data_IF_125430372028
#
_entry.id   IF_125430372028
#
_cell.length_a   1.000
_cell.length_b   1.000
_cell.length_c   1.000
_cell.angle_alpha   90.00
_cell.angle_beta   90.00
_cell.angle_gamma   90.00
#
_symmetry.space_group_name_H-M   'P 1'
#
loop_
_entity.id
_entity.type
_entity.pdbx_description
1 polymer ?
#
# COMPACT_ATOMS: atom_id res chain seq x y z
N UNK A 1 1.32 7.89 -11.41
CA UNK A 1 1.24 8.02 -9.90
C UNK A 1 1.55 6.82 -9.13
N UNK A 2 2.68 7.48 -7.77
CA UNK A 2 3.42 6.70 -7.46
C UNK A 2 2.33 6.04 -6.25
N UNK A 3 1.84 5.04 -6.63
CA UNK A 3 0.46 4.27 -5.35
C UNK A 3 0.80 3.14 -4.96
N UNK A 4 0.56 2.77 -3.57
CA UNK A 4 0.85 0.80 -3.02
C UNK A 4 -0.73 0.47 -2.61
N UNK A 5 -1.06 -0.57 -2.86
CA UNK A 5 -2.20 -1.82 -2.47
C UNK A 5 -1.60 -2.06 -0.49
N UNK A 6 -2.70 -2.02 -0.29
CA UNK A 6 -2.71 -2.77 1.26
C UNK A 6 -1.63 -4.50 1.45
N UNK A 7 -1.92 -5.29 0.34
CA UNK A 7 -0.60 -6.05 -0.07
C UNK A 7 0.84 -6.01 0.14
N UNK A 8 1.06 -4.98 -0.87
CA UNK A 8 2.42 -4.41 -0.39
C UNK A 8 2.60 -3.74 0.25
N UNK A 9 2.01 -2.76 1.27
CA UNK A 9 2.18 -2.35 2.76
C UNK A 9 2.10 -3.27 3.79
N UNK A 10 1.70 -4.73 3.58
CA UNK A 10 1.81 -5.40 4.66
C UNK A 10 2.61 -6.47 4.53
N UNK A 11 3.02 -6.86 3.08
CA UNK A 11 4.74 -7.21 2.88
C UNK A 11 5.78 -6.61 3.18
N UNK A 12 5.91 -4.99 3.34
CA UNK A 12 6.87 -4.13 4.21
C UNK A 12 6.90 -4.85 4.91
N UNK A 13 5.74 -4.65 5.79
CA UNK A 13 5.96 -4.89 7.49
C UNK A 13 6.10 -6.06 8.11
N UNK A 14 6.57 -7.10 6.38
CA UNK A 14 6.69 -8.60 7.26
C UNK A 14 5.27 -9.30 7.58
N UNK A 15 4.19 -8.98 7.53
CA UNK A 15 2.32 -9.19 8.12
C UNK A 15 1.66 -9.77 7.28
N UNK A 16 0.82 -10.58 7.82
CA UNK A 16 -0.51 -10.83 7.03
C UNK A 16 -1.07 -9.85 6.56
N UNK A 17 -1.72 -10.15 5.01
CA UNK A 17 -2.53 -8.84 4.19
C UNK A 17 -3.75 -9.19 5.08
N UNK A 18 -4.66 -10.08 6.18
CA UNK A 18 -5.85 -9.95 7.18
C UNK A 18 -4.94 -9.14 8.12
N UNK A 19 -4.08 -9.22 8.95
CA UNK A 19 -3.71 -8.50 9.77
C UNK A 19 -3.72 -7.09 9.49
N UNK A 20 -3.20 -6.75 8.25
CA UNK A 20 -2.85 -5.58 8.28
C UNK A 20 -4.52 -4.61 7.82
N UNK A 21 -5.27 -5.65 6.66
CA UNK A 21 -6.82 -5.02 6.98
C UNK A 21 -7.26 -4.78 8.07
N UNK A 22 -7.34 -5.20 8.58
CA UNK A 22 -8.10 -5.04 10.23
C UNK A 22 -7.63 -3.79 10.77
N UNK A 23 -6.64 -3.30 10.63
CA UNK A 23 -5.79 -2.44 11.35
C UNK A 23 -5.96 -1.25 10.31
N UNK A 24 -6.31 -1.22 9.11
CA UNK A 24 -6.31 -0.09 8.17
C UNK A 24 -7.77 -0.12 8.54
N UNK A 25 -8.63 -0.75 8.40
CA UNK A 25 -10.20 -0.68 8.89
C UNK A 25 -10.56 -0.09 10.31
N UNK A 26 -9.91 -0.43 10.96
CA UNK A 26 -10.23 0.25 12.32
C UNK A 26 -9.51 1.72 12.42
N UNK A 27 -8.61 1.64 11.87
CA UNK A 27 -7.56 3.39 12.20
C UNK A 27 -8.05 4.03 11.13
N UNK A 28 -9.28 4.02 9.67
CA UNK A 28 -9.71 4.62 8.82
C UNK A 28 -9.04 5.71 8.50
N UNK A 29 -7.59 5.26 7.62
CA UNK A 29 -6.76 6.26 7.29
C UNK A 29 -7.63 7.10 6.44
N UNK A 30 -7.39 8.74 6.21
CA UNK A 30 -7.99 9.49 5.56
C UNK A 30 -7.08 10.09 4.43
N UNK A 31 -6.99 8.61 3.88
CA UNK A 31 -5.89 8.77 2.46
C UNK A 31 -6.91 8.72 1.31
N UNK A 32 -6.51 9.64 0.61
CA UNK A 32 -7.18 9.45 -0.88
C UNK A 32 -7.47 7.92 -1.55
N UNK A 33 -8.02 6.86 -1.65
CA UNK A 33 -7.81 6.10 -2.31
C UNK A 33 -8.37 6.12 -3.88
N UNK A 34 -7.76 5.70 -4.65
CA UNK A 34 -7.56 5.66 -6.03
C UNK A 34 -8.01 3.53 -6.27
N UNK A 35 -8.80 3.55 -7.73
CA UNK A 35 -9.23 2.22 -8.03
C UNK A 35 -8.04 1.74 -8.70
N UNK A 36 -7.09 0.81 -8.62
CA UNK A 36 -6.08 0.09 -9.68
C UNK A 36 -6.65 -1.06 -10.44
N UNK A 37 -6.81 -1.58 -11.71
CA UNK A 37 -6.69 -2.91 -11.64
C UNK A 37 -4.85 -3.33 -12.19
N UNK A 38 -4.80 -4.38 -11.32
CA UNK A 38 -3.38 -4.94 -11.65
C UNK A 38 -4.02 -6.25 -12.03
N UNK A 39 -3.00 -6.84 -12.84
CA UNK A 39 -2.92 -7.96 -13.79
C UNK A 39 -3.57 -7.62 -15.41
N UNK A 40 -3.78 -8.40 -16.26
CA UNK A 40 -4.83 -7.96 -17.52
C UNK A 40 -5.10 -7.18 -17.43
N UNK A 41 -6.08 -6.06 -18.55
CA UNK A 41 -6.84 -4.70 -18.49
C UNK A 41 -7.81 -5.36 -18.70
N UNK A 42 -8.31 -6.61 -18.86
CA UNK A 42 -9.94 -6.99 -19.05
C UNK A 42 -9.95 -8.26 -17.86
N UNK A 43 -9.28 -8.12 -17.44
CA UNK A 43 -9.55 -9.45 -16.32
C UNK A 43 -9.00 -8.84 -14.98
N UNK A 44 -8.50 -8.30 -14.70
CA UNK A 44 -7.50 -7.46 -13.10
C UNK A 44 -8.63 -7.16 -12.26
N UNK A 45 -8.79 -8.14 -10.88
CA UNK A 45 -9.14 -7.70 -10.04
C UNK A 45 -8.59 -6.54 -9.54
N UNK A 46 -9.98 -4.91 -9.71
CA UNK A 46 -9.70 -3.38 -8.80
C UNK A 46 -9.57 -3.84 -7.79
N UNK A 47 -8.21 -3.45 -7.08
CA UNK A 47 -7.60 -3.16 -5.99
C UNK A 47 -7.89 -1.53 -5.25
N UNK A 48 -7.78 -1.30 -4.24
CA UNK A 48 -7.48 -0.20 -3.59
C UNK A 48 -6.23 0.40 -3.38
N UNK A 49 -5.79 1.08 -4.31
CA UNK A 49 -4.47 2.07 -4.30
C UNK A 49 -4.63 3.58 -3.19
N UNK A 50 -3.27 3.48 -2.60
CA UNK A 50 -3.22 4.72 -2.12
C UNK A 50 -1.69 5.30 -2.39
N UNK A 51 -2.23 6.55 -2.41
CA UNK A 51 -0.59 7.51 -2.46
C UNK A 51 0.64 7.17 -1.77
N UNK A 52 1.64 6.66 -2.55
CA UNK A 52 2.75 6.12 -1.32
C UNK A 52 3.26 7.31 -0.38
N UNK A 53 3.35 8.70 -0.67
CA UNK A 53 3.76 9.67 0.34
C UNK A 53 3.15 9.53 1.49
N UNK A 54 1.41 9.98 1.39
CA UNK A 54 0.78 9.89 2.65
C UNK A 54 0.71 8.51 3.20
N UNK A 55 0.87 7.12 2.25
CA UNK A 55 1.08 5.98 3.59
C UNK A 55 2.12 6.06 4.10
N UNK A 56 3.42 6.54 3.87
CA UNK A 56 4.68 6.32 4.61
C UNK A 56 4.61 7.35 5.37
N UNK A 57 3.78 9.00 5.76
CA UNK A 57 3.42 9.48 6.00
C UNK A 57 2.46 8.80 7.61
N UNK A 58 1.75 8.83 7.10
CA UNK A 58 0.50 7.98 8.04
C UNK A 58 1.19 7.28 8.73
N UNK A 59 1.81 5.72 8.46
CA UNK A 59 2.33 4.74 8.81
C UNK A 59 3.24 5.15 10.25
N UNK A 60 4.08 6.32 9.64
CA UNK A 60 5.17 6.37 10.44
C UNK A 60 4.21 7.54 11.83
N UNK A 61 3.33 8.26 11.55
CA UNK A 61 2.59 8.74 13.11
C UNK A 61 1.37 7.66 13.50
N UNK A 62 0.97 6.61 12.96
CA UNK A 62 0.04 5.58 13.55
C UNK A 62 0.96 4.59 14.01
N UNK A 63 2.48 3.97 13.75
CA UNK A 63 3.11 3.16 13.98
C UNK A 63 4.49 3.46 14.15
N UNK A 64 4.74 4.20 14.84
CA UNK A 64 6.49 4.93 14.64
C UNK A 64 7.51 4.00 15.54
N UNK A 65 6.84 2.68 16.37
CA UNK A 65 8.00 1.95 16.76
C UNK A 65 7.88 1.02 16.26
N UNK A 66 7.30 0.45 15.02
CA UNK A 66 7.39 -0.41 13.91
C UNK A 66 7.65 0.05 12.80
N UNK A 67 7.20 0.86 12.17
CA UNK A 67 7.24 1.66 11.26
C UNK A 67 8.86 2.39 10.87
N UNK A 68 10.29 1.99 9.80
CA UNK A 68 11.57 2.93 10.09
C UNK A 68 11.95 2.91 8.96
N UNK A 69 12.83 3.64 8.74
CA UNK A 69 13.49 3.90 7.00
C UNK A 69 13.48 2.39 6.08
N UNK A 70 13.39 1.34 6.77
CA UNK A 70 13.91 0.19 6.36
C UNK A 70 12.58 -0.40 5.39
N UNK A 71 11.46 -0.22 6.35
CA UNK A 71 10.32 -0.34 5.46
C UNK A 71 9.91 0.53 4.46
N UNK A 72 10.24 2.06 4.84
CA UNK A 72 9.82 2.76 3.65
C UNK A 72 10.86 2.65 2.22
N UNK A 73 11.86 1.86 2.43
CA UNK A 73 13.04 1.61 1.32
C UNK A 73 11.75 0.11 0.73
N UNK A 74 11.84 -0.75 1.22
CA UNK A 74 11.14 -1.82 1.25
C UNK A 74 9.79 -1.44 0.36
N UNK A 75 8.84 -0.63 0.77
CA UNK A 75 7.63 -0.62 0.31
C UNK A 75 8.02 0.47 -1.09
N UNK A 76 8.78 1.07 -0.95
CA UNK A 76 9.67 1.67 -2.18
C UNK A 76 9.90 0.51 -3.52
N UNK A 77 10.85 -0.39 -3.00
CA UNK A 77 11.07 -1.47 -3.89
C UNK A 77 9.86 -2.41 -4.34
N UNK A 78 9.09 -2.47 -3.89
CA UNK A 78 7.84 -3.66 -3.81
C UNK A 78 6.71 -2.28 -4.84
N UNK A 79 6.97 -1.63 -4.41
CA UNK A 79 6.14 -0.78 -5.49
C UNK A 79 6.85 -0.75 -7.12
N UNK A 80 8.35 -0.44 -7.00
CA UNK A 80 8.83 -0.42 -8.37
C UNK A 80 8.99 -1.88 -9.17
N UNK A 81 9.49 -2.47 -8.22
CA UNK A 81 9.09 -4.29 -8.66
C UNK A 81 7.45 -4.64 -9.27
N UNK A 82 6.95 -4.07 -8.54
CA UNK A 82 5.37 -4.61 -9.06
C UNK A 82 4.50 -3.48 -10.53
N UNK A 83 5.39 -2.98 -10.70
CA UNK A 83 5.07 -2.08 -11.80
C UNK A 83 4.03 -2.58 -12.83
N UNK A 84 2.48 -3.14 -12.49
CA UNK A 84 1.42 -3.50 -13.30
C UNK A 84 0.25 -2.24 -12.96
N UNK A 85 0.45 -1.64 -12.73
CA UNK A 85 -0.46 -0.82 -13.09
C UNK A 85 -1.14 0.13 -14.09
N UNK A 86 -2.09 -0.45 -14.79
CA UNK A 86 -2.88 0.51 -15.94
C UNK A 86 -3.29 1.26 -15.56
N UNK A 87 -3.49 2.74 -15.22
CA UNK A 87 -4.13 3.96 -14.29
C UNK A 87 -4.87 4.48 -16.12
N UNK A 88 -5.97 3.83 -16.87
CA UNK A 88 -7.01 4.37 -17.40
C UNK A 88 -7.83 5.47 -17.17
#
# INVERSE_FOLDING_TARGET
MNVVTLPQIAAALGISRHNLRGFWNVARPQIQKSNIRIGEPRRGRGMDAYPYPEVVEYMRRVMPHRWNAKNDERLYQIMKDGEFIDVT
#
